data_IF_365960511902
#
_entry.id   IF_365960511902
#
_cell.length_a   1.000
_cell.length_b   1.000
_cell.length_c   1.000
_cell.angle_alpha   90.00
_cell.angle_beta   90.00
_cell.angle_gamma   90.00
#
_symmetry.space_group_name_H-M   'P 1'
#
loop_
_entity.id
_entity.type
_entity.pdbx_description
1 polymer ?
#
# COMPACT_ATOMS: atom_id res chain seq x y z
N UNK A 1 28.53 -31.63 -19.80
CA UNK A 1 26.82 -31.40 -19.81
C UNK A 1 27.70 -29.83 -19.85
N UNK A 2 27.72 -28.85 -20.28
CA UNK A 2 27.87 -27.63 -20.58
C UNK A 2 26.79 -26.95 -20.04
N UNK A 3 27.03 -25.41 -19.52
CA UNK A 3 25.95 -24.79 -19.84
C UNK A 3 25.32 -24.26 -18.59
N UNK A 4 25.40 -23.59 -17.53
CA UNK A 4 24.50 -22.70 -16.52
C UNK A 4 24.99 -21.46 -17.08
N UNK A 5 24.19 -21.21 -17.67
CA UNK A 5 23.79 -19.21 -17.74
C UNK A 5 23.79 -18.60 -16.71
N UNK A 6 24.87 -18.18 -16.96
CA UNK A 6 25.24 -17.21 -15.96
C UNK A 6 24.45 -15.46 -16.27
N UNK A 7 23.58 -15.18 -16.46
CA UNK A 7 22.24 -14.30 -17.18
C UNK A 7 21.65 -14.07 -15.99
N UNK A 8 21.69 -14.43 -14.81
CA UNK A 8 21.12 -13.77 -13.43
C UNK A 8 21.57 -13.07 -12.78
N UNK A 9 22.35 -11.34 -14.17
CA UNK A 9 22.74 -10.27 -13.14
C UNK A 9 21.82 -10.10 -12.60
N UNK A 10 21.03 -9.91 -11.62
CA UNK A 10 19.64 -9.76 -11.33
C UNK A 10 20.28 -7.88 -10.62
N UNK A 11 20.02 -7.10 -11.02
CA UNK A 11 19.79 -5.66 -11.15
C UNK A 11 19.72 -5.48 -9.66
N UNK A 12 20.79 -5.10 -8.62
CA UNK A 12 20.99 -4.25 -7.69
C UNK A 12 19.63 -3.54 -7.47
N UNK A 13 18.82 -3.92 -6.75
CA UNK A 13 18.09 -2.77 -6.10
C UNK A 13 17.84 -1.52 -5.59
N UNK A 14 19.59 -1.45 -5.30
CA UNK A 14 20.22 -0.08 -4.81
C UNK A 14 19.88 1.09 -6.07
N UNK A 15 19.75 0.36 -7.53
CA UNK A 15 19.04 1.77 -8.15
C UNK A 15 18.11 2.31 -8.65
N UNK A 16 17.21 1.99 -7.54
CA UNK A 16 15.86 2.76 -7.59
C UNK A 16 16.27 4.37 -7.09
N UNK A 17 15.99 5.38 -7.81
CA UNK A 17 16.32 6.81 -7.97
C UNK A 17 15.18 7.00 -6.53
N UNK A 18 16.36 7.59 -5.29
CA UNK A 18 14.75 7.67 -4.38
C UNK A 18 13.87 8.88 -4.36
N UNK A 19 12.97 8.85 -4.21
CA UNK A 19 12.37 10.39 -4.68
C UNK A 19 12.10 10.99 -3.15
N UNK A 20 12.65 11.74 -3.29
CA UNK A 20 12.49 12.78 -2.09
C UNK A 20 11.80 13.83 -2.48
N UNK A 21 10.19 13.67 -1.12
CA UNK A 21 9.12 14.42 -0.74
C UNK A 21 9.63 15.31 -0.04
N UNK A 22 10.52 16.50 -0.44
CA UNK A 22 10.53 17.71 0.55
C UNK A 22 9.58 17.93 1.18
N UNK A 23 9.06 17.71 2.50
CA UNK A 23 7.55 17.81 3.48
C UNK A 23 7.38 19.69 3.37
N UNK A 24 8.46 20.81 3.10
CA UNK A 24 8.77 22.11 2.47
C UNK A 24 8.21 22.73 1.74
N UNK A 25 7.40 22.19 0.82
CA UNK A 25 6.75 22.76 -0.40
C UNK A 25 5.57 23.22 0.07
N UNK A 26 4.99 24.58 -0.44
CA UNK A 26 3.67 24.46 0.10
C UNK A 26 2.87 24.14 -1.79
N UNK A 27 2.22 23.09 -1.33
CA UNK A 27 1.04 22.26 -2.21
C UNK A 27 0.52 23.61 -2.61
N UNK A 28 0.72 23.77 -4.24
CA UNK A 28 0.22 24.79 -5.00
C UNK A 28 -1.21 23.94 -5.14
N UNK A 29 -2.01 24.54 -4.60
CA UNK A 29 -3.74 24.12 -4.25
C UNK A 29 -4.19 24.82 -4.79
N UNK A 30 -4.67 24.40 -6.33
CA UNK A 30 -5.37 25.05 -7.63
C UNK A 30 -6.77 25.20 -6.53
N UNK A 31 -7.39 26.62 -6.55
CA UNK A 31 -8.47 26.72 -6.47
C UNK A 31 -9.79 26.08 -7.17
N UNK A 32 -10.11 25.29 -6.16
CA UNK A 32 -11.55 24.75 -6.53
C UNK A 32 -12.34 26.31 -5.50
N UNK A 33 -12.43 27.18 -6.40
CA UNK A 33 -13.25 28.71 -5.50
C UNK A 33 -14.82 27.93 -5.49
N UNK A 34 -14.89 28.03 -3.63
CA UNK A 34 -16.73 28.76 -3.80
C UNK A 34 -17.64 28.21 -4.47
N UNK A 35 -18.35 27.92 -3.10
CA UNK A 35 -19.92 27.28 -3.46
C UNK A 35 -20.75 28.54 -3.51
N UNK A 36 -21.73 28.60 -4.59
CA UNK A 36 -22.73 29.48 -5.24
C UNK A 36 -23.59 28.09 -5.74
N UNK A 37 -24.35 28.93 -4.53
CA UNK A 37 -25.86 28.00 -4.61
C UNK A 37 -26.82 28.41 -5.75
N UNK A 38 -27.49 27.38 -5.95
CA UNK A 38 -28.78 26.75 -6.87
C UNK A 38 -29.14 28.29 -7.21
N UNK A 39 -29.17 28.18 -8.68
CA UNK A 39 -30.48 29.51 -9.35
C UNK A 39 -30.64 28.46 -11.23
N UNK A 40 -32.06 28.38 -11.26
CA UNK A 40 -32.40 27.78 -12.74
C UNK A 40 -31.73 28.73 -13.51
N UNK A 41 -30.96 28.74 -14.94
CA UNK A 41 -31.31 29.62 -15.82
C UNK A 41 -32.04 28.70 -16.93
N UNK A 42 -33.10 28.36 -16.60
CA UNK A 42 -34.35 27.98 -17.93
C UNK A 42 -34.30 28.13 -19.50
N UNK A 43 -34.62 27.18 -19.93
CA UNK A 43 -34.68 26.66 -21.33
C UNK A 43 -34.82 27.55 -22.95
N UNK A 44 -34.54 27.59 -23.59
CA UNK A 44 -34.74 27.94 -25.10
C UNK A 44 -34.55 27.50 -26.32
N UNK A 45 -34.50 26.05 -25.85
CA UNK A 45 -35.80 25.41 -26.57
C UNK A 45 -36.76 24.53 -26.70
N UNK A 46 -38.11 24.99 -26.91
CA UNK A 46 -39.52 24.44 -26.65
C UNK A 46 -39.73 23.30 -27.71
N UNK A 47 -40.88 22.82 -27.34
CA UNK A 47 -41.07 21.50 -28.14
C UNK A 47 -40.54 20.56 -28.04
N UNK A 48 -40.57 19.57 -27.53
CA UNK A 48 -41.98 18.75 -27.29
C UNK A 48 -42.63 17.94 -26.24
N UNK A 49 -43.70 18.12 -25.38
CA UNK A 49 -44.38 17.23 -24.59
C UNK A 49 -43.77 16.92 -22.97
N UNK A 50 -44.57 17.20 -22.13
CA UNK A 50 -45.27 16.85 -21.54
C UNK A 50 -45.56 15.47 -20.64
N UNK A 51 -44.52 14.98 -19.89
CA UNK A 51 -44.98 14.43 -18.73
C UNK A 51 -43.91 13.32 -18.80
N UNK A 52 -42.74 13.43 -17.35
CA UNK A 52 -42.39 11.82 -17.00
C UNK A 52 -43.52 11.07 -16.67
N UNK A 53 -43.56 10.26 -17.41
CA UNK A 53 -44.32 8.51 -17.28
C UNK A 53 -43.23 7.91 -16.26
N UNK A 54 -43.43 7.65 -15.09
CA UNK A 54 -42.86 6.22 -14.32
C UNK A 54 -42.39 5.30 -14.91
N UNK A 55 -42.20 5.35 -16.47
CA UNK A 55 -42.37 3.85 -16.71
C UNK A 55 -41.22 3.55 -17.39
N UNK A 56 -39.98 4.23 -17.15
CA UNK A 56 -38.59 3.75 -17.66
C UNK A 56 -37.80 2.85 -16.16
N UNK A 57 -38.43 2.10 -15.63
CA UNK A 57 -38.19 0.94 -14.86
C UNK A 57 -38.64 -0.34 -14.66
N UNK A 58 -39.54 -0.99 -15.82
CA UNK A 58 -40.48 -1.99 -15.99
C UNK A 58 -40.11 -2.77 -17.33
N UNK A 59 -38.89 -2.80 -17.94
CA UNK A 59 -38.75 -3.50 -19.26
C UNK A 59 -37.23 -3.85 -19.34
N UNK A 60 -36.26 -3.73 -18.44
CA UNK A 60 -35.02 -4.65 -18.50
C UNK A 60 -34.70 -5.61 -17.77
N UNK A 61 -35.98 -5.70 -16.68
CA UNK A 61 -35.68 -7.02 -16.15
C UNK A 61 -36.45 -8.28 -16.48
N UNK A 62 -37.24 -8.13 -17.64
CA UNK A 62 -38.07 -9.28 -18.27
C UNK A 62 -37.17 -10.38 -19.36
N UNK A 63 -35.76 -10.08 -19.57
CA UNK A 63 -35.29 -10.97 -19.77
C UNK A 63 -33.77 -11.56 -19.38
N UNK A 64 -33.97 -11.68 -18.06
CA UNK A 64 -33.13 -12.14 -16.72
C UNK A 64 -34.14 -13.48 -16.64
N UNK A 65 -33.38 -14.80 -17.23
CA UNK A 65 -34.48 -15.69 -16.26
C UNK A 65 -34.23 -15.77 -14.84
N UNK A 66 -34.93 -16.53 -14.29
CA UNK A 66 -34.65 -17.14 -12.64
C UNK A 66 -33.80 -17.73 -12.84
N UNK A 67 -33.14 -18.00 -13.14
CA UNK A 67 -31.73 -18.94 -13.48
C UNK A 67 -30.66 -18.18 -13.57
N UNK A 68 -30.93 -17.10 -14.15
CA UNK A 68 -29.16 -15.97 -14.12
C UNK A 68 -29.70 -15.24 -12.97
N UNK A 69 -30.69 -15.01 -12.47
CA UNK A 69 -30.61 -14.10 -10.77
C UNK A 69 -30.38 -15.21 -9.43
N UNK A 70 -30.73 -15.96 -10.26
CA UNK A 70 -29.83 -17.20 -8.63
C UNK A 70 -28.10 -17.46 -9.40
N UNK A 71 -28.08 -17.75 -10.46
CA UNK A 71 -26.36 -17.72 -10.51
C UNK A 71 -25.34 -16.11 -9.69
N UNK A 72 -26.55 -15.45 -10.71
CA UNK A 72 -25.83 -13.89 -10.27
C UNK A 72 -25.51 -13.82 -8.73
N UNK A 73 -26.73 -13.98 -8.31
CA UNK A 73 -26.96 -14.30 -6.42
C UNK A 73 -25.69 -15.03 -5.88
N UNK A 74 -25.14 -16.07 -6.55
CA UNK A 74 -24.35 -17.27 -5.95
C UNK A 74 -23.27 -16.68 -6.02
N UNK A 75 -22.97 -16.01 -7.27
CA UNK A 75 -21.34 -15.26 -7.76
C UNK A 75 -21.00 -14.00 -6.75
N UNK A 76 -22.16 -13.37 -6.60
CA UNK A 76 -22.12 -12.30 -5.15
C UNK A 76 -21.68 -12.73 -3.91
N UNK A 77 -22.41 -13.70 -3.22
CA UNK A 77 -21.97 -14.08 -2.09
C UNK A 77 -20.61 -14.92 -2.23
N UNK A 78 -20.44 -15.45 -3.38
CA UNK A 78 -18.60 -15.86 -3.25
C UNK A 78 -17.79 -14.84 -3.39
N UNK A 79 -18.09 -13.69 -4.14
CA UNK A 79 -17.46 -12.52 -3.83
C UNK A 79 -17.35 -11.90 -2.46
N UNK A 80 -18.43 -11.88 -1.98
CA UNK A 80 -18.26 -11.37 -0.52
C UNK A 80 -17.55 -12.24 0.11
N UNK A 81 -17.41 -13.70 0.69
CA UNK A 81 -16.82 -14.33 0.86
C UNK A 81 -15.17 -14.28 0.48
N UNK A 82 -14.79 -14.00 -0.53
CA UNK A 82 -13.42 -14.06 -0.60
C UNK A 82 -12.48 -12.55 -0.51
N UNK A 83 -13.74 -11.34 -0.43
CA UNK A 83 -13.27 -9.65 -0.06
C UNK A 83 -13.20 -10.49 1.48
N UNK A 84 -14.42 -10.95 2.67
CA UNK A 84 -14.09 -11.21 4.04
C UNK A 84 -12.40 -12.03 3.77
N UNK A 85 -12.65 -12.95 3.29
CA UNK A 85 -10.92 -13.37 3.32
C UNK A 85 -9.45 -12.76 2.90
N UNK A 86 -10.01 -11.69 2.15
CA UNK A 86 -8.83 -10.84 1.60
C UNK A 86 -8.66 -9.97 2.60
N UNK A 87 -9.64 -9.84 3.46
CA UNK A 87 -9.49 -8.12 4.60
C UNK A 87 -9.14 -8.90 5.63
N UNK A 88 -9.16 -10.15 6.35
CA UNK A 88 -8.63 -10.73 7.22
C UNK A 88 -7.27 -11.12 6.88
N UNK A 89 -6.59 -11.44 5.53
CA UNK A 89 -5.42 -11.59 5.79
C UNK A 89 -5.07 -10.11 5.03
N UNK A 90 -5.23 -8.89 4.83
CA UNK A 90 -4.57 -8.05 4.95
C UNK A 90 -4.24 -7.25 6.11
N UNK A 91 -5.22 -7.62 7.15
CA UNK A 91 -5.11 -7.03 8.66
C UNK A 91 -4.26 -8.00 9.18
N UNK A 92 -3.65 -9.15 8.85
CA UNK A 92 -2.81 -10.15 9.39
C UNK A 92 -1.36 -9.68 8.86
N UNK A 93 -1.70 -9.40 7.84
CA UNK A 93 -0.10 -8.88 6.89
C UNK A 93 0.66 -7.71 7.39
N UNK A 94 -0.37 -6.18 7.85
CA UNK A 94 -0.40 -5.22 8.61
C UNK A 94 0.01 -5.33 9.91
N UNK A 95 -0.32 -6.47 10.76
CA UNK A 95 0.04 -6.38 11.85
C UNK A 95 1.13 -7.21 11.95
N UNK A 96 1.66 -8.26 11.26
CA UNK A 96 3.09 -8.27 10.76
C UNK A 96 4.04 -7.85 10.10
N UNK A 97 3.74 -7.00 9.71
CA UNK A 97 4.68 -5.37 9.45
C UNK A 97 5.14 -4.41 10.43
N UNK A 98 3.67 -4.16 11.48
CA UNK A 98 3.82 -3.67 12.43
C UNK A 98 5.09 -4.42 13.29
N UNK A 99 4.74 -5.71 13.75
CA UNK A 99 5.63 -6.32 14.34
C UNK A 99 6.88 -6.54 13.95
N UNK A 100 7.17 -6.72 13.53
CA UNK A 100 8.52 -6.66 12.56
C UNK A 100 9.29 -4.91 12.62
N UNK A 101 8.58 -4.32 12.14
CA UNK A 101 9.50 -3.00 12.55
C UNK A 101 9.63 -2.69 14.07
N UNK A 102 8.51 -2.77 15.04
CA UNK A 102 9.00 -3.38 16.03
C UNK A 102 10.33 -3.85 16.67
N UNK A 103 10.05 -5.39 16.26
CA UNK A 103 11.80 -6.14 16.15
C UNK A 103 12.72 -5.57 15.75
N UNK A 104 12.73 -4.97 14.47
CA UNK A 104 13.93 -3.99 13.97
C UNK A 104 14.19 -2.81 14.46
N UNK A 105 13.23 -1.95 15.29
CA UNK A 105 13.88 -0.72 15.60
C UNK A 105 14.78 -1.60 17.69
N UNK A 106 14.16 -2.57 18.07
CA UNK A 106 14.59 -3.22 19.15
C UNK A 106 15.87 -3.90 19.10
N UNK A 107 16.38 -4.25 17.76
CA UNK A 107 17.51 -4.84 17.76
C UNK A 107 18.85 -4.24 16.85
N UNK A 108 17.99 -2.86 16.65
CA UNK A 108 19.01 -1.85 16.58
C UNK A 108 19.75 -1.05 17.07
N UNK A 109 18.79 -0.63 18.48
CA UNK A 109 19.22 -0.82 19.99
C UNK A 109 19.88 -1.40 20.57
N UNK A 110 19.59 -2.75 20.77
CA UNK A 110 20.59 -3.64 21.22
C UNK A 110 21.87 -4.23 20.62
N UNK A 111 22.03 -3.89 19.08
CA UNK A 111 23.21 -3.56 18.56
C UNK A 111 23.81 -2.99 18.78
N UNK A 112 23.24 -1.32 18.68
CA UNK A 112 24.12 -0.65 19.03
C UNK A 112 24.71 -0.24 20.46
N UNK A 113 23.79 -1.04 21.72
CA UNK A 113 24.72 -0.89 22.38
C UNK A 113 25.63 -2.14 22.94
N UNK A 114 25.49 -3.35 21.79
CA UNK A 114 26.67 -4.49 21.70
C UNK A 114 28.28 -3.64 21.42
N UNK A 115 27.52 -3.15 20.10
CA UNK A 115 28.79 -2.47 19.71
C UNK A 115 29.65 -1.45 20.57
N UNK A 116 28.63 -0.58 21.49
CA UNK A 116 28.92 0.64 22.40
C UNK A 116 30.22 -0.51 23.39
N UNK A 117 29.84 -1.17 23.86
CA UNK A 117 30.36 -2.12 24.79
C UNK A 117 31.37 -2.20 24.11
N UNK A 118 31.76 -3.30 22.95
CA UNK A 118 32.79 -3.62 21.91
C UNK A 118 33.78 -2.39 22.17
N UNK A 119 33.82 -1.30 21.28
CA UNK A 119 34.07 -0.45 21.42
C UNK A 119 34.78 -0.04 22.79
N UNK A 120 34.19 0.39 23.58
CA UNK A 120 34.39 0.75 25.30
C UNK A 120 35.72 -0.33 25.79
N UNK A 121 35.42 -1.60 25.53
CA UNK A 121 36.54 -2.62 26.04
C UNK A 121 37.29 -2.75 25.17
N UNK A 122 37.53 -2.77 23.85
CA UNK A 122 38.70 -2.74 23.02
C UNK A 122 39.85 -1.54 23.36
N UNK A 123 39.08 -0.47 23.95
CA UNK A 123 40.06 1.12 25.03
C UNK A 123 41.00 0.29 25.78
N UNK A 124 40.33 -0.60 26.07
CA UNK A 124 41.37 -1.70 27.58
C UNK A 124 41.69 -2.68 27.04
N UNK A 125 42.23 -2.84 25.64
CA UNK A 125 43.06 -4.40 25.76
C UNK A 125 44.15 -3.77 25.15
N UNK A 126 44.72 -2.34 25.25
CA UNK A 126 46.36 -1.79 24.79
C UNK A 126 47.24 -2.02 26.07
N UNK A 127 46.85 -2.78 27.41
CA UNK A 127 47.74 -3.16 28.38
C UNK A 127 47.84 -4.86 28.91
N UNK A 128 47.99 -5.18 27.24
CA UNK A 128 49.12 -6.26 26.98
C UNK A 128 50.49 -6.04 28.29
N UNK A 129 51.21 -6.60 28.84
CA UNK A 129 52.26 -6.26 29.13
C UNK A 129 53.12 -7.00 28.09
N UNK A 130 53.63 -6.15 26.74
CA UNK A 130 54.67 -6.92 26.15
C UNK A 130 55.59 -8.15 26.76
N UNK A 131 55.64 -9.09 26.45
CA UNK A 131 56.28 -10.43 26.87
C UNK A 131 57.40 -10.00 26.57
N UNK A 132 58.65 -9.28 26.90
CA UNK A 132 59.43 -9.25 26.74
C UNK A 132 60.15 -9.92 27.60
N UNK A 133 61.02 -11.35 27.05
CA UNK A 133 61.52 -12.32 27.55
C UNK A 133 61.61 -13.18 26.26
N UNK A 134 62.99 -13.99 26.14
CA UNK A 134 64.07 -14.26 26.45
C UNK A 134 64.49 -14.73 25.38
N UNK A 135 65.89 -14.66 24.76
CA UNK A 135 66.82 -15.12 24.22
C UNK A 135 67.03 -16.48 23.42
#
# INVERSE_FOLDING_TARGET
MSIINNDDNIMAIDEDPQVIINDDEPSTTQNIANGRSMDSLRSSFTNHSSTPDSSHNSLDTLDVGPDDIQEKSRLITQVLELQNTLDDLSQRVDSVKEENLKLRSENQVLGQYIENLMSASSVFQSTSPSASKKK
#
